data_IF_479893573538
#
_entry.id   IF_479893573538
#
_cell.length_a   1.000
_cell.length_b   1.000
_cell.length_c   1.000
_cell.angle_alpha   90.00
_cell.angle_beta   90.00
_cell.angle_gamma   90.00
#
_symmetry.space_group_name_H-M   'P 1'
#
loop_
_entity.id
_entity.type
_entity.pdbx_description
1 polymer ?
#
# COMPACT_ATOMS: atom_id res chain seq x y z
N UNK A 1 -75.08 24.33 -6.48
CA UNK A 1 -75.64 24.77 -5.47
C UNK A 1 -75.62 24.91 -4.35
N UNK A 2 -75.71 25.96 -3.14
CA UNK A 2 -74.84 26.10 -2.36
C UNK A 2 -75.05 24.77 -0.97
N UNK A 3 -74.02 24.11 -0.81
CA UNK A 3 -73.73 24.94 1.18
C UNK A 3 -72.52 24.31 1.80
N UNK A 4 -71.92 24.77 3.00
CA UNK A 4 -71.00 24.51 3.68
C UNK A 4 -71.69 24.11 4.73
N UNK A 5 -71.22 23.36 5.79
CA UNK A 5 -71.23 23.34 6.83
C UNK A 5 -70.49 22.08 8.02
N UNK A 6 -69.72 21.66 8.52
CA UNK A 6 -68.76 21.72 10.21
C UNK A 6 -69.26 20.90 11.18
N UNK A 7 -68.19 20.10 11.43
CA UNK A 7 -67.64 19.66 12.63
C UNK A 7 -68.95 18.49 13.56
N UNK A 8 -68.29 17.51 13.35
CA UNK A 8 -68.09 17.32 15.29
C UNK A 8 -67.47 15.89 15.23
N UNK A 9 -66.89 15.66 16.75
CA UNK A 9 -66.00 14.51 16.90
C UNK A 9 -66.75 13.11 18.09
N UNK A 10 -66.09 12.59 18.86
CA UNK A 10 -66.27 11.82 20.14
C UNK A 10 -66.75 10.40 19.74
N UNK A 11 -65.88 9.33 19.44
CA UNK A 11 -65.07 8.38 20.49
C UNK A 11 -66.03 7.62 21.35
N UNK A 12 -66.60 6.26 21.48
CA UNK A 12 -65.58 5.51 21.13
C UNK A 12 -65.90 3.69 21.91
N UNK A 13 -65.16 2.77 22.21
CA UNK A 13 -64.85 1.54 23.12
C UNK A 13 -66.20 0.44 22.45
N UNK A 14 -65.86 -0.75 22.33
CA UNK A 14 -65.39 -1.17 23.54
C UNK A 14 -65.20 -2.57 23.03
N UNK A 15 -64.57 -3.71 23.21
CA UNK A 15 -63.79 -5.30 23.52
C UNK A 15 -65.16 -6.78 22.76
N UNK A 16 -64.55 -7.42 22.33
CA UNK A 16 -63.80 -8.69 22.88
C UNK A 16 -65.23 -9.87 22.67
N UNK A 17 -64.90 -11.56 22.83
CA UNK A 17 -63.80 -11.80 22.52
C UNK A 17 -63.94 -13.12 21.83
N UNK A 18 -62.93 -13.75 21.45
CA UNK A 18 -62.02 -15.73 22.27
C UNK A 18 -62.87 -16.50 21.54
N UNK A 19 -62.18 -17.75 20.82
CA UNK A 19 -62.72 -19.10 21.11
C UNK A 19 -61.43 -19.91 20.24
N UNK A 20 -60.74 -20.55 21.35
CA UNK A 20 -59.22 -21.23 20.78
C UNK A 20 -59.88 -22.93 19.75
N UNK A 21 -59.08 -23.87 19.25
CA UNK A 21 -58.67 -24.98 19.12
C UNK A 21 -57.14 -24.88 18.30
N UNK A 22 -56.46 -26.17 18.86
CA UNK A 22 -55.16 -26.44 18.73
C UNK A 22 -53.86 -26.64 18.26
N UNK A 23 -52.47 -26.90 17.90
CA UNK A 23 -51.17 -26.92 17.32
C UNK A 23 -51.36 -28.42 16.14
N UNK A 24 -50.12 -27.73 15.41
CA UNK A 24 -48.92 -27.40 15.53
C UNK A 24 -48.29 -28.09 13.97
N UNK A 25 -47.06 -27.72 13.79
CA UNK A 25 -45.61 -27.08 13.91
C UNK A 25 -45.26 -26.57 12.38
N UNK A 26 -44.22 -25.02 12.69
CA UNK A 26 -43.27 -24.99 11.68
C UNK A 26 -42.59 -23.93 11.92
N UNK A 27 -41.25 -24.09 11.98
CA UNK A 27 -40.23 -23.16 12.04
C UNK A 27 -40.11 -21.14 12.17
N UNK A 28 -40.04 -20.96 12.99
CA UNK A 28 -39.70 -19.46 13.01
C UNK A 28 -38.30 -18.93 12.62
N UNK A 29 -39.07 -18.18 11.63
CA UNK A 29 -37.75 -17.47 10.74
C UNK A 29 -37.76 -15.83 11.62
N UNK A 30 -36.71 -15.58 12.70
CA UNK A 30 -36.34 -14.33 13.50
C UNK A 30 -36.35 -13.20 12.68
N UNK A 31 -36.58 -12.12 12.90
CA UNK A 31 -36.39 -11.00 12.25
C UNK A 31 -34.87 -10.42 12.37
N UNK A 32 -34.30 -9.94 11.45
CA UNK A 32 -33.66 -8.87 11.43
C UNK A 32 -33.65 -7.73 12.01
N UNK A 33 -33.43 -7.92 13.27
CA UNK A 33 -33.18 -6.38 14.32
C UNK A 33 -32.10 -5.79 14.54
N UNK A 34 -32.01 -4.33 13.92
CA UNK A 34 -31.29 -3.22 13.85
C UNK A 34 -30.06 -3.36 14.66
N UNK A 35 -28.85 -3.46 14.10
CA UNK A 35 -27.62 -2.88 15.13
C UNK A 35 -28.00 -1.80 15.58
N UNK A 36 -27.53 -1.40 17.24
CA UNK A 36 -27.52 -0.01 17.46
C UNK A 36 -26.31 0.58 16.82
N UNK A 37 -26.07 1.47 16.43
CA UNK A 37 -24.72 2.34 15.81
C UNK A 37 -24.24 3.20 17.69
N UNK A 38 -23.27 2.69 18.43
CA UNK A 38 -23.01 3.83 18.87
C UNK A 38 -21.22 4.80 18.69
N UNK A 39 -22.00 5.47 18.18
CA UNK A 39 -21.20 6.60 17.80
C UNK A 39 -20.13 7.26 19.28
N UNK A 40 -18.90 6.57 19.45
CA UNK A 40 -17.95 7.62 20.56
C UNK A 40 -17.44 8.66 19.81
N UNK A 41 -17.41 9.69 20.33
CA UNK A 41 -17.20 10.88 20.33
C UNK A 41 -15.57 11.50 20.49
N UNK A 42 -15.23 11.44 19.82
CA UNK A 42 -13.86 12.03 19.88
C UNK A 42 -13.43 12.94 19.06
N UNK A 43 -12.98 14.30 19.58
CA UNK A 43 -12.28 15.60 18.88
C UNK A 43 -11.65 15.36 17.73
N UNK A 44 -11.65 15.38 16.65
CA UNK A 44 -10.26 16.13 15.15
C UNK A 44 -9.95 16.99 15.49
N UNK A 45 -8.63 17.07 15.09
CA UNK A 45 -7.87 19.00 14.98
C UNK A 45 -7.58 18.38 13.40
N UNK A 46 -7.73 19.67 12.47
CA UNK A 46 -6.74 19.25 11.49
C UNK A 46 -5.50 20.61 11.34
N UNK A 47 -4.18 20.00 10.78
CA UNK A 47 -2.96 20.76 11.03
C UNK A 47 -3.00 21.27 9.23
N UNK A 48 -2.85 22.62 8.99
CA UNK A 48 -2.86 22.76 7.07
C UNK A 48 -1.12 23.02 7.50
N UNK A 49 -0.59 22.06 6.76
CA UNK A 49 0.69 22.37 6.06
C UNK A 49 0.69 23.04 4.90
N UNK A 50 1.95 23.66 4.81
CA UNK A 50 1.89 24.57 3.45
C UNK A 50 3.34 23.71 2.76
N UNK A 51 3.17 23.88 1.20
CA UNK A 51 4.08 23.32 0.25
C UNK A 51 5.60 24.17 0.46
N UNK A 52 6.35 23.11 0.28
CA UNK A 52 7.34 23.90 0.09
C UNK A 52 8.13 23.91 -0.74
N UNK A 53 7.61 25.36 -1.71
CA UNK A 53 7.93 25.93 -2.67
C UNK A 53 9.53 25.92 -3.43
N UNK A 54 10.44 25.07 -2.61
CA UNK A 54 11.59 25.75 -2.86
C UNK A 54 12.46 23.91 -2.89
N UNK A 55 12.02 23.14 -3.21
CA UNK A 55 12.44 21.78 -3.42
C UNK A 55 12.24 21.36 -4.71
N UNK A 56 13.70 20.75 -5.31
CA UNK A 56 14.11 20.76 -6.58
C UNK A 56 14.14 18.69 -6.94
N UNK A 57 14.15 18.00 -7.49
CA UNK A 57 14.56 16.78 -7.32
C UNK A 57 14.07 16.30 -8.76
N UNK A 58 15.26 16.15 -9.50
CA UNK A 58 15.02 15.29 -10.89
C UNK A 58 14.85 14.02 -10.85
N UNK A 59 14.22 13.58 -11.99
CA UNK A 59 14.04 11.96 -12.91
C UNK A 59 13.30 11.14 -11.98
N UNK A 60 12.17 11.32 -11.23
CA UNK A 60 11.04 10.94 -10.07
C UNK A 60 10.89 9.79 -10.85
N UNK A 61 10.79 9.77 -12.61
CA UNK A 61 9.60 8.75 -13.49
C UNK A 61 10.88 7.73 -13.33
N UNK A 62 12.32 8.19 -14.40
CA UNK A 62 13.22 6.84 -13.45
C UNK A 62 13.57 6.32 -12.44
N UNK A 63 14.01 7.18 -11.36
CA UNK A 63 13.93 6.81 -9.97
C UNK A 63 12.97 5.79 -9.21
N UNK A 64 11.42 5.96 -9.99
CA UNK A 64 10.25 5.16 -9.56
C UNK A 64 10.58 3.87 -9.75
N UNK A 65 10.73 3.52 -11.62
CA UNK A 65 10.79 2.55 -11.92
C UNK A 65 12.58 1.77 -11.60
N UNK A 66 13.16 2.33 -11.28
CA UNK A 66 14.74 1.78 -10.65
C UNK A 66 14.05 1.37 -9.59
N UNK A 67 13.54 1.79 -8.44
CA UNK A 67 13.08 1.66 -7.29
C UNK A 67 12.10 0.23 -7.18
N UNK A 68 10.99 0.05 -8.59
CA UNK A 68 10.51 -1.21 -8.98
C UNK A 68 10.89 -2.27 -9.43
N UNK A 69 11.83 -2.08 -10.41
CA UNK A 69 11.98 -3.01 -11.44
C UNK A 69 13.74 -3.88 -9.91
N UNK A 70 13.87 -3.15 -9.79
CA UNK A 70 15.52 -2.93 -9.48
C UNK A 70 15.12 -4.04 -7.36
N UNK A 71 14.25 -3.58 -7.13
CA UNK A 71 13.39 -4.22 -6.00
C UNK A 71 13.21 -5.63 -5.76
N UNK A 72 12.91 -6.16 -6.88
CA UNK A 72 12.90 -7.89 -6.89
C UNK A 72 14.20 -8.25 -7.51
N UNK A 73 15.33 -7.93 -7.68
CA UNK A 73 16.26 -8.31 -7.99
C UNK A 73 17.07 -8.66 -9.60
N UNK A 74 15.74 -7.62 -10.43
CA UNK A 74 16.53 -7.68 -11.57
C UNK A 74 17.17 -6.64 -12.17
N UNK A 75 18.27 -7.56 -12.94
CA UNK A 75 18.61 -6.26 -14.33
C UNK A 75 18.59 -5.70 -14.91
N UNK A 76 18.61 -4.37 -14.81
CA UNK A 76 18.53 -3.14 -15.70
C UNK A 76 18.30 -3.23 -17.36
N UNK A 77 17.25 -2.41 -18.16
CA UNK A 77 17.80 -2.43 -19.73
C UNK A 77 19.16 -1.82 -19.35
N UNK A 78 19.99 -1.92 -20.46
CA UNK A 78 20.96 -0.60 -20.75
C UNK A 78 20.92 0.52 -20.58
N UNK A 79 20.00 1.12 -21.43
CA UNK A 79 19.50 2.65 -21.29
C UNK A 79 19.28 3.45 -19.76
N UNK A 80 18.50 2.35 -18.93
CA UNK A 80 18.36 2.87 -17.87
C UNK A 80 19.25 2.81 -17.03
N UNK A 81 20.28 1.82 -17.10
CA UNK A 81 21.57 1.17 -16.35
C UNK A 81 22.31 3.43 -16.91
N UNK A 82 22.65 3.06 -18.10
CA UNK A 82 23.34 4.69 -18.39
C UNK A 82 22.99 5.66 -17.94
N UNK A 83 21.63 5.76 -17.75
CA UNK A 83 20.59 7.34 -17.04
C UNK A 83 20.95 7.46 -15.63
N UNK A 84 20.89 5.89 -15.05
CA UNK A 84 21.08 5.67 -13.42
C UNK A 84 22.73 6.09 -12.95
N UNK A 85 23.10 5.89 -13.84
CA UNK A 85 25.18 5.86 -13.58
C UNK A 85 25.59 6.75 -13.85
N UNK A 86 24.79 7.75 -15.09
CA UNK A 86 24.68 9.54 -14.89
C UNK A 86 24.71 10.41 -13.91
N UNK A 87 23.66 9.51 -13.51
CA UNK A 87 22.32 10.69 -11.71
C UNK A 87 23.84 10.17 -10.92
N UNK A 88 24.17 8.81 -11.12
CA UNK A 88 25.00 8.38 -9.37
C UNK A 88 26.38 9.37 -9.89
N UNK A 89 26.99 9.78 -11.12
CA UNK A 89 27.89 10.02 -11.39
C UNK A 89 27.79 11.85 -11.27
N UNK A 90 26.62 12.91 -11.41
CA UNK A 90 26.38 13.76 -10.90
C UNK A 90 26.48 13.97 -9.50
N UNK A 91 26.14 12.61 -8.65
CA UNK A 91 26.21 12.15 -7.47
C UNK A 91 27.83 11.59 -6.76
N UNK A 92 28.52 11.66 -7.27
CA UNK A 92 29.74 11.10 -6.81
C UNK A 92 30.41 9.74 -6.29
N UNK A 93 29.49 8.87 -7.24
CA UNK A 93 29.42 7.88 -6.44
C UNK A 93 30.11 6.53 -7.04
N UNK A 94 31.29 5.81 -6.78
CA UNK A 94 32.32 4.98 -7.88
C UNK A 94 32.24 3.30 -6.48
N UNK A 95 31.86 1.93 -7.27
CA UNK A 95 31.98 1.08 -6.03
C UNK A 95 32.43 -0.39 -7.18
N UNK A 96 33.23 -0.86 -6.91
CA UNK A 96 33.42 -2.88 -7.65
C UNK A 96 33.00 -4.14 -6.89
N UNK A 97 32.31 -4.51 -7.76
CA UNK A 97 32.31 -6.08 -7.49
C UNK A 97 32.57 -7.21 -6.40
N UNK A 98 31.65 -8.32 -6.64
CA UNK A 98 31.71 -9.37 -6.23
C UNK A 98 31.36 -9.77 -4.40
N UNK A 99 30.94 -11.03 -4.11
CA UNK A 99 29.79 -12.73 -4.42
C UNK A 99 29.60 -13.59 -3.80
N UNK A 100 28.45 -13.86 -4.31
CA UNK A 100 28.49 -16.17 -3.59
C UNK A 100 28.42 -16.25 -2.69
N UNK A 101 26.85 -16.86 -1.99
CA UNK A 101 26.81 -18.53 -1.69
C UNK A 101 26.73 -18.85 -0.23
N UNK A 102 25.17 -19.59 -0.70
CA UNK A 102 24.80 -21.09 -0.07
C UNK A 102 23.85 -20.61 1.24
N UNK A 103 22.78 -21.28 1.48
CA UNK A 103 22.10 -22.51 1.60
C UNK A 103 22.55 -23.68 3.15
N UNK A 104 21.82 -23.93 3.67
CA UNK A 104 19.97 -24.18 3.47
C UNK A 104 19.56 -24.55 5.08
N UNK A 105 17.99 -24.79 5.24
CA UNK A 105 17.54 -25.33 6.17
C UNK A 105 16.24 -25.52 6.80
N UNK A 106 15.69 -26.55 6.37
CA UNK A 106 13.81 -26.23 6.47
C UNK A 106 13.46 -27.22 7.69
N UNK A 107 12.25 -26.80 8.15
CA UNK A 107 11.32 -27.16 9.27
C UNK A 107 10.16 -26.87 9.63
N UNK A 108 8.82 -27.47 9.17
CA UNK A 108 7.55 -27.45 9.84
C UNK A 108 7.30 -28.00 10.68
N UNK A 109 6.01 -28.10 11.35
CA UNK A 109 4.98 -27.55 11.07
C UNK A 109 3.79 -27.07 12.80
N UNK A 110 2.85 -26.73 12.08
CA UNK A 110 1.28 -27.22 12.77
C UNK A 110 1.17 -25.79 13.83
N UNK A 111 -0.45 -25.47 13.64
CA UNK A 111 -0.93 -24.42 14.20
C UNK A 111 -1.76 -25.16 15.36
N UNK A 112 -2.57 -24.51 16.46
CA UNK A 112 -3.57 -24.78 17.37
C UNK A 112 -4.63 -23.50 17.50
N UNK A 113 -5.86 -23.89 17.22
CA UNK A 113 -6.83 -22.93 17.43
C UNK A 113 -7.40 -22.74 18.43
N UNK A 114 -7.73 -21.18 18.88
CA UNK A 114 -8.52 -21.25 20.22
C UNK A 114 -9.08 -19.78 20.57
N UNK A 115 -10.26 -19.44 20.93
CA UNK A 115 -10.76 -18.45 21.73
C UNK A 115 -10.92 -16.79 21.24
N UNK A 116 -12.17 -16.31 21.25
CA UNK A 116 -12.12 -14.73 20.91
C UNK A 116 -12.22 -14.22 21.68
N UNK A 117 -11.07 -13.65 22.20
CA UNK A 117 -11.47 -12.25 23.72
C UNK A 117 -11.84 -11.18 23.69
N UNK A 118 -12.51 -10.39 24.33
CA UNK A 118 -13.34 -9.33 23.92
C UNK A 118 -12.01 -7.92 24.43
N UNK A 119 -10.47 -7.80 23.31
CA UNK A 119 -10.18 -7.18 23.62
C UNK A 119 -9.78 -6.18 22.02
N UNK A 120 -10.58 -6.42 21.24
CA UNK A 120 -10.30 -6.48 20.03
C UNK A 120 -9.92 -4.90 19.00
N UNK A 121 -9.07 -4.40 18.43
CA UNK A 121 -8.01 -3.40 18.21
C UNK A 121 -8.98 -3.33 16.83
N UNK A 122 -9.09 -1.52 16.62
CA UNK A 122 -9.30 -0.80 15.56
C UNK A 122 -8.14 0.23 15.06
N UNK A 123 -7.73 0.61 14.28
CA UNK A 123 -7.20 1.71 14.41
C UNK A 123 -6.71 2.44 12.50
N UNK A 124 -6.77 3.57 12.80
CA UNK A 124 -6.30 4.51 11.30
C UNK A 124 -5.38 5.48 11.27
N UNK A 125 -4.74 5.18 10.36
CA UNK A 125 -3.89 5.90 10.00
C UNK A 125 -3.96 6.20 8.44
N UNK A 126 -3.29 7.96 8.77
CA UNK A 126 -2.89 8.46 7.53
C UNK A 126 -1.83 8.36 6.83
N UNK A 127 -2.50 8.43 5.77
CA UNK A 127 -1.10 7.86 4.19
C UNK A 127 -0.94 8.95 3.42
N UNK A 128 0.00 9.91 3.43
CA UNK A 128 0.02 11.15 3.07
C UNK A 128 1.55 10.67 2.05
N UNK A 129 1.05 11.46 0.33
CA UNK A 129 1.39 11.27 -0.07
C UNK A 129 2.66 12.31 -0.43
N UNK A 130 3.76 11.75 -0.87
CA UNK A 130 5.04 12.66 -1.18
C UNK A 130 4.72 13.58 -2.30
N UNK A 131 5.75 14.41 -3.08
CA UNK A 131 5.53 15.24 -4.03
C UNK A 131 5.56 14.16 -5.54
N UNK A 132 4.02 14.38 -6.46
CA UNK A 132 3.60 13.34 -7.51
C UNK A 132 3.36 12.10 -7.06
N UNK A 133 3.23 11.75 -5.79
CA UNK A 133 2.20 10.54 -5.05
C UNK A 133 4.06 9.67 -4.88
N UNK A 134 4.99 9.89 -5.27
CA UNK A 134 6.03 9.07 -5.08
C UNK A 134 6.46 7.86 -4.23
N UNK A 135 5.77 8.04 -2.76
CA UNK A 135 5.51 6.83 -1.89
C UNK A 135 4.59 7.88 -0.73
N UNK A 136 4.13 6.79 -0.03
CA UNK A 136 2.83 7.63 0.94
C UNK A 136 3.52 7.40 2.35
N UNK A 137 3.93 7.78 3.25
CA UNK A 137 4.32 8.25 4.26
C UNK A 137 3.20 8.05 5.61
N UNK A 138 3.70 7.30 6.71
CA UNK A 138 2.33 7.12 7.49
C UNK A 138 2.73 7.01 8.88
N UNK A 139 2.40 8.09 9.63
CA UNK A 139 3.22 8.32 11.25
C UNK A 139 3.40 6.74 11.92
N UNK A 140 4.18 6.53 12.40
CA UNK A 140 4.74 5.34 13.07
C UNK A 140 4.90 5.84 14.67
N UNK A 141 4.71 5.55 15.66
CA UNK A 141 4.87 5.71 17.48
C UNK A 141 5.74 5.02 17.56
N UNK A 142 7.04 4.33 17.92
CA UNK A 142 8.08 3.32 18.70
C UNK A 142 8.76 4.08 19.97
N UNK A 143 8.28 3.65 20.78
CA UNK A 143 8.78 2.86 22.01
C UNK A 143 8.39 3.70 23.25
N UNK A 144 8.75 3.57 24.37
CA UNK A 144 8.28 4.65 25.88
C UNK A 144 9.43 5.57 26.16
N UNK A 145 9.17 7.23 26.27
CA UNK A 145 7.86 7.72 25.61
C UNK A 145 8.25 7.36 24.00
N UNK A 146 6.85 7.55 23.57
CA UNK A 146 6.32 7.44 21.63
C UNK A 146 7.16 8.23 21.16
N UNK A 147 7.98 7.61 19.88
CA UNK A 147 8.66 8.73 19.48
C UNK A 147 8.15 8.29 17.81
N UNK A 148 7.71 9.95 17.29
CA UNK A 148 6.93 9.78 16.05
C UNK A 148 8.20 9.28 14.48
N UNK A 149 8.30 8.67 13.82
CA UNK A 149 8.49 8.58 12.38
C UNK A 149 7.50 8.04 11.44
N UNK A 150 7.79 8.64 10.28
CA UNK A 150 7.33 8.66 8.81
C UNK A 150 7.69 7.53 8.00
N UNK A 151 6.77 6.51 8.14
CA UNK A 151 7.01 5.63 7.53
C UNK A 151 6.53 5.28 6.15
N UNK A 152 7.35 4.65 5.06
CA UNK A 152 6.88 4.21 3.50
C UNK A 152 6.11 2.66 4.16
N UNK A 153 4.88 2.46 3.83
CA UNK A 153 4.04 1.11 4.12
C UNK A 153 4.42 0.42 3.34
N UNK A 154 4.49 -0.62 3.21
CA UNK A 154 5.33 -1.80 1.55
C UNK A 154 4.74 -3.09 1.73
N UNK A 155 3.33 -3.33 1.74
CA UNK A 155 2.90 -4.50 1.25
C UNK A 155 3.83 -5.46 0.30
N UNK A 156 4.99 -4.92 -0.48
CA UNK A 156 5.65 -5.94 -1.08
C UNK A 156 7.31 -6.02 -0.36
N UNK A 157 7.41 -5.94 0.85
CA UNK A 157 8.12 -6.31 2.21
C UNK A 157 7.92 -7.15 3.08
N UNK A 158 8.71 -7.02 4.11
CA UNK A 158 8.11 -7.31 5.67
C UNK A 158 9.16 -7.42 6.41
N UNK A 159 10.03 -6.29 6.56
CA UNK A 159 10.42 -6.04 7.38
C UNK A 159 10.24 -4.35 7.78
N UNK A 160 10.24 -4.40 9.04
CA UNK A 160 10.17 -2.93 9.51
C UNK A 160 11.41 -2.18 10.29
N UNK A 161 11.93 -1.06 9.09
CA UNK A 161 13.10 -0.62 9.44
C UNK A 161 13.18 0.58 9.66
N UNK A 162 14.17 1.05 10.17
CA UNK A 162 14.10 2.73 10.65
C UNK A 162 15.59 3.32 10.62
N UNK A 163 15.48 4.61 10.15
CA UNK A 163 16.89 5.38 10.70
C UNK A 163 17.08 5.52 12.26
N UNK A 164 17.94 5.50 12.53
CA UNK A 164 18.27 5.18 14.04
C UNK A 164 19.65 6.25 14.63
N UNK A 165 19.04 6.08 16.30
CA UNK A 165 20.72 6.95 16.85
C UNK A 165 22.02 6.04 16.39
N UNK A 166 21.81 4.57 16.04
CA UNK A 166 22.65 4.03 15.54
C UNK A 166 23.15 4.07 13.60
N UNK A 167 22.36 4.76 12.82
CA UNK A 167 22.41 5.45 11.44
C UNK A 167 24.02 6.38 11.66
N UNK A 168 25.14 6.07 10.53
CA UNK A 168 25.87 6.86 10.13
C UNK A 168 25.42 8.60 10.13
N UNK A 169 26.00 9.12 10.74
CA UNK A 169 25.14 11.01 10.34
C UNK A 169 25.76 11.37 9.29
N UNK A 170 26.70 10.86 8.27
CA UNK A 170 26.67 10.90 6.52
C UNK A 170 25.76 10.38 5.75
N UNK A 171 25.03 9.74 6.37
CA UNK A 171 23.96 9.09 5.90
C UNK A 171 22.36 9.16 6.39
N UNK A 172 22.87 10.21 7.41
CA UNK A 172 21.16 11.01 7.44
C UNK A 172 21.09 12.80 6.66
N UNK A 173 20.17 13.05 6.05
CA UNK A 173 20.38 13.88 5.36
C UNK A 173 19.16 14.93 5.64
N UNK A 174 17.69 14.46 6.35
CA UNK A 174 16.81 15.32 7.36
C UNK A 174 15.48 14.30 7.98
N UNK A 175 16.22 13.02 7.70
CA UNK A 175 14.88 12.18 8.55
C UNK A 175 14.96 12.08 9.96
N UNK A 176 14.21 11.95 10.53
CA UNK A 176 13.91 11.91 11.99
C UNK A 176 14.01 10.57 12.24
N UNK A 177 14.96 10.39 13.66
CA UNK A 177 15.60 9.02 13.80
C UNK A 177 15.48 8.80 15.01
N UNK A 178 14.57 7.03 15.10
CA UNK A 178 14.87 6.92 16.10
C UNK A 178 15.51 6.65 17.23
N UNK A 179 15.33 7.20 18.41
CA UNK A 179 16.63 7.52 19.65
C UNK A 179 16.51 5.78 20.34
N UNK A 180 16.92 4.96 20.49
CA UNK A 180 16.85 4.07 20.79
C UNK A 180 17.05 4.08 22.45
N UNK A 181 18.50 4.67 22.60
CA UNK A 181 18.49 5.18 24.40
C UNK A 181 17.36 6.27 24.69
N UNK A 182 16.58 6.57 24.16
CA UNK A 182 15.31 7.49 24.86
C UNK A 182 14.16 6.63 25.17
N UNK A 183 14.53 5.25 24.66
CA UNK A 183 13.11 4.12 24.86
C UNK A 183 13.51 3.48 26.15
N UNK A 184 12.59 3.83 27.34
CA UNK A 184 12.82 2.42 28.29
C UNK A 184 12.01 1.69 28.12
N UNK A 185 11.43 0.88 26.98
CA UNK A 185 10.95 -0.19 26.03
C UNK A 185 12.04 -1.22 25.47
N UNK A 186 12.73 -0.74 25.12
CA UNK A 186 13.40 -0.71 23.52
C UNK A 186 14.70 -2.02 24.35
N UNK A 187 14.66 -3.41 24.32
CA UNK A 187 15.75 -4.34 23.85
C UNK A 187 16.48 -4.88 23.14
N UNK A 188 17.70 -5.02 22.55
CA UNK A 188 18.03 -5.31 22.06
C UNK A 188 17.81 -6.84 22.07
N UNK A 189 17.31 -7.81 20.56
CA UNK A 189 17.00 -9.45 20.20
C UNK A 189 18.62 -9.60 20.30
N UNK A 190 19.56 -10.18 21.36
CA UNK A 190 21.16 -10.31 20.96
C UNK A 190 21.01 -11.49 19.70
N UNK A 191 22.06 -11.20 18.94
CA UNK A 191 22.48 -11.84 17.80
C UNK A 191 21.52 -12.02 16.96
N UNK A 192 20.35 -11.36 16.71
CA UNK A 192 19.78 -10.34 15.78
C UNK A 192 20.71 -9.91 14.79
N UNK A 193 20.34 -9.94 13.19
CA UNK A 193 20.84 -8.95 12.49
C UNK A 193 19.83 -9.20 11.28
N UNK A 194 19.92 -7.84 10.48
CA UNK A 194 18.81 -7.61 9.05
C UNK A 194 19.91 -7.17 8.32
N UNK A 195 19.34 -7.63 7.18
CA UNK A 195 20.10 -7.01 5.90
C UNK A 195 19.08 -7.61 4.57
N UNK A 196 18.29 -6.20 4.12
CA UNK A 196 17.60 -6.01 3.33
C UNK A 196 18.49 -5.76 1.93
N UNK A 197 18.56 -6.30 0.91
CA UNK A 197 18.31 -6.09 -0.46
C UNK A 197 16.92 -5.61 -0.99
N UNK A 198 16.54 -4.61 -0.78
CA UNK A 198 15.37 -4.09 -1.84
C UNK A 198 16.45 -4.01 -3.60
N UNK A 199 15.74 -5.09 -4.04
CA UNK A 199 16.90 -5.17 -5.39
C UNK A 199 17.51 -3.80 -6.15
N UNK A 200 17.00 -2.50 -5.97
CA UNK A 200 17.09 -1.11 -5.89
C UNK A 200 18.56 -0.61 -5.81
N UNK A 201 19.16 -1.63 -5.64
CA UNK A 201 20.68 -1.14 -5.04
C UNK A 201 20.80 -0.81 -3.43
N UNK A 202 19.97 0.01 -2.97
CA UNK A 202 18.71 -0.10 -2.63
C UNK A 202 18.89 -1.40 -1.47
N UNK A 203 20.05 -0.93 -0.16
CA UNK A 203 20.25 -1.27 0.85
C UNK A 203 20.26 -0.62 2.46
N UNK A 204 19.66 -1.64 3.22
CA UNK A 204 19.80 -1.18 4.56
C UNK A 204 19.80 -2.34 5.34
N UNK A 205 20.63 -1.86 6.50
CA UNK A 205 21.20 -3.36 7.16
C UNK A 205 21.75 -3.02 8.45
N UNK A 206 21.87 -3.73 9.64
CA UNK A 206 21.75 -3.78 11.43
C UNK A 206 21.56 -4.73 11.66
N UNK A 207 21.59 -3.82 12.93
CA UNK A 207 20.61 -4.88 14.74
C UNK A 207 19.37 -4.91 14.65
N UNK A 208 18.60 -5.76 15.56
CA UNK A 208 17.20 -5.87 15.37
C UNK A 208 17.17 -5.32 17.26
N UNK A 209 15.76 -4.64 17.46
CA UNK A 209 15.14 -4.94 18.69
C UNK A 209 14.00 -4.77 18.81
N UNK A 210 13.48 -5.44 20.10
CA UNK A 210 12.16 -5.37 20.43
C UNK A 210 11.64 -4.39 21.40
N UNK A 211 10.63 -3.62 20.51
CA UNK A 211 9.72 -2.13 21.33
C UNK A 211 8.82 -2.39 21.37
N UNK A 212 7.97 -1.47 21.89
CA UNK A 212 6.47 -0.89 21.67
C UNK A 212 6.30 -0.06 20.23
N UNK A 213 5.42 -0.55 19.25
CA UNK A 213 4.85 0.11 18.08
C UNK A 213 3.64 0.36 17.98
N UNK A 214 3.45 1.28 17.54
CA UNK A 214 1.96 1.85 17.54
C UNK A 214 1.33 2.59 16.25
N UNK A 215 0.49 1.90 15.49
CA UNK A 215 0.01 2.76 14.24
C UNK A 215 -1.61 2.65 14.08
N UNK A 216 -1.68 4.22 14.37
CA UNK A 216 -3.59 4.26 14.01
C UNK A 216 -3.93 3.99 15.40
N UNK A 217 -3.52 3.61 16.49
CA UNK A 217 -4.29 3.64 17.90
C UNK A 217 -4.61 1.82 17.64
N UNK A 218 -3.90 0.80 16.70
CA UNK A 218 -3.24 -0.50 16.99
C UNK A 218 -1.48 -0.53 17.88
N UNK A 219 -1.65 -1.25 18.98
CA UNK A 219 -0.38 -1.26 19.39
C UNK A 219 -0.15 -3.00 19.79
N UNK A 220 1.70 -2.83 18.59
CA UNK A 220 2.55 -4.34 19.67
C UNK A 220 3.30 -4.24 20.55
N UNK A 221 3.02 -4.38 21.69
CA UNK A 221 4.39 -4.21 22.14
C UNK A 221 5.53 -4.93 22.32
N UNK A 222 5.80 -5.59 21.65
CA UNK A 222 7.10 -6.34 21.22
C UNK A 222 7.28 -6.44 19.60
N UNK A 223 7.26 -5.64 18.92
CA UNK A 223 7.34 -5.12 17.52
C UNK A 223 8.96 -5.49 17.20
N UNK A 224 9.71 -6.47 16.00
CA UNK A 224 10.85 -6.08 16.00
C UNK A 224 10.86 -5.02 15.12
N UNK A 225 11.92 -3.82 15.84
CA UNK A 225 12.16 -2.71 14.79
C UNK A 225 14.16 -3.05 14.40
N UNK A 226 14.07 -3.10 13.00
CA UNK A 226 15.64 -3.34 12.35
C UNK A 226 16.11 -1.73 12.70
N UNK A 227 17.22 -1.54 13.57
CA UNK A 227 17.70 -0.76 13.63
C UNK A 227 18.66 -0.11 11.71
N UNK A 228 18.32 0.37 11.81
CA UNK A 228 19.56 0.78 10.57
C UNK A 228 20.83 1.54 10.75
N UNK A 229 21.98 0.37 10.78
CA UNK A 229 23.82 0.66 11.09
C UNK A 229 24.44 1.09 9.85
N UNK A 230 23.66 0.72 8.53
CA UNK A 230 24.41 1.53 6.97
C UNK A 230 22.85 1.59 6.48
N UNK A 231 22.56 2.57 5.05
CA UNK A 231 21.59 2.76 4.66
C UNK A 231 22.52 2.82 3.11
N UNK A 232 21.86 3.03 1.68
CA UNK A 232 22.39 3.09 0.74
C UNK A 232 21.95 4.53 0.09
N UNK A 233 22.57 5.40 -0.83
CA UNK A 233 22.25 6.68 -1.15
C UNK A 233 20.94 7.48 -1.33
N UNK A 234 20.20 6.55 -1.96
CA UNK A 234 18.66 6.16 -1.85
C UNK A 234 17.80 6.78 -0.99
N UNK A 235 17.85 6.16 0.14
CA UNK A 235 17.26 6.21 1.42
C UNK A 235 17.83 7.87 2.21
N UNK A 236 19.27 7.59 2.17
CA UNK A 236 20.00 8.98 2.00
C UNK A 236 19.65 10.31 1.69
N UNK A 237 19.25 10.05 0.19
CA UNK A 237 18.71 11.43 -0.31
C UNK A 237 17.16 11.76 -0.45
N UNK A 238 16.43 10.49 0.41
CA UNK A 238 14.87 10.60 0.81
C UNK A 238 15.07 11.42 2.39
N UNK A 239 14.50 13.21 2.16
CA UNK A 239 14.75 13.23 3.53
C UNK A 239 13.82 13.39 4.47
N UNK A 240 12.51 12.85 3.77
CA UNK A 240 11.16 13.01 4.48
C UNK A 240 10.98 11.41 4.77
N UNK A 241 11.36 10.42 4.42
CA UNK A 241 10.90 8.80 4.56
C UNK A 241 12.04 8.90 5.95
N UNK A 242 11.27 8.09 6.89
CA UNK A 242 12.11 7.84 8.04
C UNK A 242 12.40 6.13 8.56
N UNK A 243 12.02 5.80 7.04
CA UNK A 243 12.51 3.77 7.45
C UNK A 243 11.12 3.55 6.74
N UNK A 244 11.00 2.14 6.37
CA UNK A 244 10.09 1.10 5.79
C UNK A 244 8.84 0.15 6.63
N UNK A 245 7.88 0.23 6.95
CA UNK A 245 6.93 -0.52 7.59
C UNK A 245 6.83 -2.14 6.25
N UNK A 246 7.12 -3.24 6.52
CA UNK A 246 6.50 -3.99 5.64
C UNK A 246 5.18 -4.94 6.28
N UNK A 247 4.37 -5.35 5.10
CA UNK A 247 3.06 -5.29 5.38
C UNK A 247 2.67 -6.79 4.56
N UNK A 248 3.76 -7.12 3.52
CA UNK A 248 3.83 -8.77 3.36
C UNK A 248 3.72 -9.75 3.87
N UNK A 249 3.14 -10.71 3.81
CA UNK A 249 4.48 -12.20 4.45
C UNK A 249 5.42 -12.56 4.96
N UNK A 250 5.54 -12.26 6.60
CA UNK A 250 6.62 -12.56 7.72
C UNK A 250 7.62 -13.78 7.07
N UNK A 251 6.94 -14.87 6.11
CA UNK A 251 7.92 -15.79 5.66
C UNK A 251 8.96 -15.08 4.38
N UNK A 252 8.83 -13.68 4.54
CA UNK A 252 10.06 -12.80 3.50
C UNK A 252 10.86 -11.83 4.54
N UNK A 253 10.50 -11.70 5.73
CA UNK A 253 11.29 -11.15 6.37
C UNK A 253 12.42 -11.58 6.95
N UNK A 254 13.59 -10.10 6.51
CA UNK A 254 15.32 -10.63 6.40
C UNK A 254 15.88 -11.00 7.78
N UNK A 255 15.31 -10.86 8.93
CA UNK A 255 15.90 -11.15 10.17
C UNK A 255 16.59 -12.82 10.23
N UNK A 256 17.80 -12.46 10.79
CA UNK A 256 18.59 -13.40 10.80
C UNK A 256 19.25 -13.56 12.23
N UNK A 257 19.33 -15.20 13.17
CA UNK A 257 18.72 -16.60 12.78
C UNK A 257 17.85 -16.59 12.64
N UNK A 258 16.87 -15.69 13.11
CA UNK A 258 15.32 -16.14 13.44
C UNK A 258 14.57 -15.26 13.01
N UNK A 259 13.76 -15.34 12.03
CA UNK A 259 13.05 -14.18 11.42
C UNK A 259 11.65 -13.78 12.01
N UNK A 260 11.22 -12.62 12.40
CA UNK A 260 10.46 -11.42 13.20
C UNK A 260 8.99 -11.27 12.06
N UNK A 261 7.95 -11.24 12.61
CA UNK A 261 6.60 -11.06 12.57
C UNK A 261 6.24 -9.18 11.79
N UNK A 262 5.91 -9.38 10.81
CA UNK A 262 5.21 -7.76 10.17
C UNK A 262 4.67 -7.58 11.67
N UNK A 263 4.00 -6.01 11.78
CA UNK A 263 3.30 -5.57 12.21
C UNK A 263 1.83 -6.00 12.40
N UNK A 264 1.42 -6.45 10.97
CA UNK A 264 0.37 -6.38 10.84
C UNK A 264 -0.16 -7.92 11.42
N UNK A 265 1.40 -8.97 11.15
CA UNK A 265 1.11 -10.44 11.48
C UNK A 265 0.73 -10.92 13.48
N UNK A 266 1.75 -9.81 13.87
CA UNK A 266 1.49 -9.50 15.21
C UNK A 266 0.28 -9.15 15.98
N UNK A 267 -0.16 -8.13 15.37
CA UNK A 267 -1.14 -7.81 15.62
C UNK A 267 -2.37 -8.37 15.10
N UNK A 268 -2.59 -9.25 14.28
CA UNK A 268 -3.57 -9.44 13.52
C UNK A 268 -4.82 -10.80 14.38
N UNK A 269 -4.23 -11.69 15.77
CA UNK A 269 -4.67 -12.04 16.31
C UNK A 269 -5.67 -11.17 17.62
N UNK A 270 -5.26 -9.98 17.96
CA UNK A 270 -5.90 -8.76 18.66
C UNK A 270 -6.77 -7.89 17.56
N UNK A 271 -7.07 -7.89 16.35
CA UNK A 271 -7.70 -6.88 15.71
C UNK A 271 -8.72 -7.27 15.61
N UNK A 272 -10.01 -6.21 15.36
CA UNK A 272 -10.97 -6.79 15.24
C UNK A 272 -11.76 -7.68 14.16
N UNK A 273 -11.11 -7.14 13.18
CA UNK A 273 -11.06 -8.32 12.09
C UNK A 273 -9.33 -8.49 11.57
N UNK A 274 -9.24 -9.58 11.05
CA UNK A 274 -7.51 -10.09 10.74
C UNK A 274 -7.25 -9.85 9.22
N UNK A 275 -7.69 -8.40 8.74
CA UNK A 275 -7.70 -7.75 7.87
C UNK A 275 -7.05 -6.16 8.03
N UNK A 276 -6.43 -5.44 7.05
CA UNK A 276 -5.82 -3.92 6.64
C UNK A 276 -6.83 -3.74 5.64
N UNK A 277 -6.79 -2.41 5.25
CA UNK A 277 -7.03 -1.86 3.64
C UNK A 277 -5.78 -0.56 3.56
N UNK A 278 -5.89 -0.15 2.10
CA UNK A 278 -5.37 0.52 1.86
C UNK A 278 -5.98 1.80 1.23
N UNK A 279 -6.36 2.98 0.86
CA UNK A 279 -7.49 3.63 0.31
C UNK A 279 -6.08 4.96 0.14
N UNK A 280 -4.96 4.63 -0.74
CA UNK A 280 -4.14 5.85 -1.27
C UNK A 280 -4.61 6.61 -2.40
N UNK A 281 -4.53 7.58 -2.29
CA UNK A 281 -5.30 9.31 -3.04
C UNK A 281 -4.12 10.14 -4.12
N UNK A 282 -4.77 10.49 -4.62
CA UNK A 282 -3.61 11.23 -5.65
C UNK A 282 -3.83 12.61 -5.22
N UNK A 283 -2.42 13.31 -4.52
CA UNK A 283 -2.64 14.30 -4.30
C UNK A 283 -3.15 15.21 -3.47
N UNK A 284 -3.70 14.33 -2.28
CA UNK A 284 -4.31 14.62 -1.24
C UNK A 284 -3.81 12.83 -0.51
N UNK A 285 -3.86 13.47 1.01
CA UNK A 285 -3.60 12.33 2.09
C UNK A 285 -4.53 11.21 1.95
N UNK A 286 -4.57 10.01 1.76
CA UNK A 286 -5.34 8.62 2.07
C UNK A 286 -4.93 8.06 3.62
N UNK A 287 -5.54 6.92 3.66
CA UNK A 287 -5.38 6.48 5.03
C UNK A 287 -5.48 4.57 4.45
N UNK A 288 -4.62 4.14 5.54
CA UNK A 288 -4.70 3.12 6.15
C UNK A 288 -5.33 2.33 7.56
N UNK A 289 -6.33 1.72 7.37
CA UNK A 289 -7.50 0.97 7.97
C UNK A 289 -6.91 -0.51 9.16
N UNK A 290 -6.69 -0.44 10.25
CA UNK A 290 -6.12 -1.71 10.78
C UNK A 290 -7.83 -2.56 11.54
N UNK A 291 -7.73 -3.25 11.31
CA UNK A 291 -9.59 -4.28 11.98
C UNK A 291 -10.54 -4.20 11.25
N UNK A 292 -10.82 -3.26 10.56
CA UNK A 292 -12.14 -3.01 9.56
C UNK A 292 -12.17 -1.99 8.40
N UNK A 293 -13.32 -2.43 7.52
CA UNK A 293 -13.50 -1.96 6.19
C UNK A 293 -14.64 -0.47 6.67
N UNK A 294 -14.24 0.47 6.23
CA UNK A 294 -14.96 1.56 5.78
C UNK A 294 -15.71 1.66 5.07
N UNK A 295 -17.49 1.16 4.99
CA UNK A 295 -18.41 1.20 3.73
C UNK A 295 -18.45 2.79 2.85
N UNK A 296 -17.77 3.55 3.67
CA UNK A 296 -18.13 5.48 2.97
C UNK A 296 -16.38 5.83 2.29
N UNK A 297 -15.65 4.58 2.16
CA UNK A 297 -14.58 5.03 1.26
C UNK A 297 -14.25 4.56 -0.08
N UNK A 298 -15.15 3.87 -0.61
CA UNK A 298 -15.63 2.72 -1.82
C UNK A 298 -17.33 3.13 -1.96
N UNK A 299 -17.28 2.84 -3.39
CA UNK A 299 -18.47 2.97 -4.20
C UNK A 299 -18.69 1.23 -4.45
N UNK A 300 -20.05 0.77 -5.01
CA UNK A 300 -20.11 -0.64 -5.45
C UNK A 300 -20.19 -1.53 -4.51
N UNK A 301 -19.65 -2.62 -5.02
CA UNK A 301 -19.19 -3.63 -4.13
C UNK A 301 -18.09 -4.29 -4.15
N UNK A 302 -17.65 -4.59 -2.72
CA UNK A 302 -16.50 -4.91 -2.67
C UNK A 302 -15.82 -6.44 -3.15
N UNK A 303 -15.10 -6.72 -4.16
CA UNK A 303 -14.77 -8.15 -4.59
C UNK A 303 -13.70 -8.96 -4.00
N UNK A 304 -13.23 -10.00 -3.17
CA UNK A 304 -12.77 -10.67 -3.27
C UNK A 304 -12.40 -11.69 -4.18
N UNK A 305 -10.76 -11.61 -3.89
CA UNK A 305 -9.85 -12.88 -4.56
C UNK A 305 -9.20 -13.66 -3.44
N UNK A 306 -8.70 -15.00 -3.48
CA UNK A 306 -7.53 -15.50 -2.78
C UNK A 306 -6.18 -14.78 -3.41
N UNK A 307 -5.55 -15.10 -2.73
CA UNK A 307 -3.96 -14.72 -2.99
C UNK A 307 -3.37 -16.22 -2.97
N UNK A 308 -2.20 -16.18 -3.68
CA UNK A 308 -0.67 -16.95 -3.44
C UNK A 308 0.51 -16.50 -2.57
N UNK A 309 0.25 -16.76 -1.24
CA UNK A 309 1.09 -16.62 -0.04
C UNK A 309 2.92 -16.99 -0.34
N UNK A 310 3.03 -18.28 -1.51
CA UNK A 310 4.07 -19.09 -1.47
C UNK A 310 5.29 -18.03 -1.23
N UNK A 311 5.13 -16.88 -2.19
CA UNK A 311 6.27 -16.09 -2.34
C UNK A 311 6.34 -14.93 -1.36
N UNK A 312 5.77 -15.16 -0.45
CA UNK A 312 5.46 -13.71 1.05
C UNK A 312 4.81 -12.75 0.32
N UNK A 313 4.06 -12.84 -0.86
CA UNK A 313 3.44 -11.26 -1.50
C UNK A 313 2.39 -11.64 -1.59
N UNK A 314 1.59 -10.09 -1.82
CA UNK A 314 0.05 -10.62 -1.77
C UNK A 314 -0.14 -10.69 -3.32
N UNK A 315 -0.20 -12.19 -3.97
CA UNK A 315 0.09 -12.64 -5.03
C UNK A 315 -1.02 -12.57 -5.81
N UNK A 316 -1.75 -12.26 -6.83
CA UNK A 316 -3.07 -12.63 -7.56
C UNK A 316 -2.80 -12.77 -9.06
N UNK A 317 -3.64 -13.29 -9.28
CA UNK A 317 -3.86 -12.99 -11.33
C UNK A 317 -4.55 -12.31 -11.97
N UNK A 318 -3.77 -11.16 -12.96
CA UNK A 318 -5.48 -10.67 -13.46
C UNK A 318 -5.09 -11.62 -14.98
N UNK A 319 -6.31 -11.48 -16.00
CA UNK A 319 -6.56 -12.36 -16.78
C UNK A 319 -6.85 -12.02 -17.95
N UNK A 320 -7.30 -10.60 -18.65
CA UNK A 320 -7.22 -9.74 -19.20
C UNK A 320 -7.32 -8.40 -18.97
N UNK A 321 -6.95 -7.34 -20.41
CA UNK A 321 -7.07 -5.66 -19.65
C UNK A 321 -7.82 -5.05 -21.36
N UNK A 322 -7.89 -4.14 -21.21
CA UNK A 322 -8.70 -3.08 -22.34
C UNK A 322 -7.86 -1.94 -22.03
N UNK A 323 -7.79 -1.35 -23.14
CA UNK A 323 -7.13 0.09 -23.27
C UNK A 323 -8.13 1.19 -23.85
N UNK A 324 -8.27 2.59 -23.39
CA UNK A 324 -9.57 3.26 -23.51
C UNK A 324 -10.77 3.25 -23.02
N UNK A 325 -11.81 3.58 -22.84
CA UNK A 325 -13.17 3.65 -22.30
C UNK A 325 -14.07 3.56 -23.17
N UNK A 326 -13.74 2.81 -24.47
CA UNK A 326 -15.07 2.38 -25.42
C UNK A 326 -15.63 1.01 -24.34
N UNK A 327 -16.95 1.50 -24.40
CA UNK A 327 -18.22 0.35 -23.62
C UNK A 327 -18.05 -0.74 -24.42
N UNK A 328 -17.81 -0.88 -26.45
CA UNK A 328 -17.33 -2.09 -26.71
C UNK A 328 -16.11 -2.52 -27.33
N UNK A 329 -15.23 -1.73 -26.39
CA UNK A 329 -14.16 -2.68 -26.44
C UNK A 329 -13.58 -3.61 -26.04
N UNK A 330 -13.30 -5.11 -27.10
CA UNK A 330 -13.04 -6.28 -26.31
C UNK A 330 -11.60 -6.64 -25.70
N UNK A 331 -11.87 -7.19 -24.32
CA UNK A 331 -10.87 -7.68 -23.56
C UNK A 331 -10.31 -8.47 -24.42
N UNK A 332 -8.64 -8.13 -24.16
CA UNK A 332 -7.29 -8.51 -24.96
C UNK A 332 -6.61 -9.59 -23.32
N UNK A 333 -6.79 -11.01 -23.83
CA UNK A 333 -6.63 -11.74 -23.03
C UNK A 333 -5.32 -12.04 -22.99
N UNK A 334 -4.29 -11.83 -21.63
CA UNK A 334 -3.04 -11.92 -21.13
C UNK A 334 -2.62 -12.57 -19.68
N UNK A 335 -3.29 -13.41 -19.17
CA UNK A 335 -2.81 -13.74 -18.08
C UNK A 335 -1.76 -13.57 -17.78
N UNK A 336 -1.88 -13.25 -16.36
CA UNK A 336 -0.42 -12.73 -15.66
C UNK A 336 -0.56 -13.00 -13.91
N UNK A 337 0.60 -13.16 -13.49
CA UNK A 337 0.43 -13.12 -11.79
C UNK A 337 1.09 -11.80 -11.43
N UNK A 338 0.40 -11.05 -10.62
CA UNK A 338 1.02 -9.91 -10.03
C UNK A 338 0.77 -10.02 -8.82
N UNK A 339 1.37 -8.81 -8.41
CA UNK A 339 1.17 -8.30 -6.47
C UNK A 339 1.21 -7.05 -6.34
N UNK A 340 0.00 -7.06 -5.67
CA UNK A 340 -0.78 -5.55 -4.86
C UNK A 340 0.53 -5.12 -4.09
N UNK A 341 1.16 -3.87 -3.94
CA UNK A 341 2.63 -3.75 -3.41
C UNK A 341 2.35 -1.65 -3.29
N UNK A 342 2.18 -1.67 -2.10
CA UNK A 342 1.99 0.03 -1.56
C UNK A 342 3.50 0.20 -1.59
N UNK A 343 4.48 -0.21 -1.06
CA UNK A 343 5.94 0.35 -1.41
C UNK A 343 6.60 0.37 -2.96
N UNK A 344 5.58 0.20 -4.48
CA UNK A 344 6.03 0.64 -5.59
C UNK A 344 5.03 1.72 -6.00
N UNK A 345 5.75 2.80 -6.71
CA UNK A 345 4.95 3.52 -7.23
C UNK A 345 4.16 3.52 -8.20
N UNK A 346 4.78 2.62 -9.18
CA UNK A 346 4.38 2.22 -10.63
C UNK A 346 3.54 1.21 -11.05
N UNK A 347 2.54 1.19 -12.02
CA UNK A 347 2.19 0.04 -12.46
C UNK A 347 2.89 -0.57 -13.67
N UNK A 348 3.44 -1.72 -12.99
CA UNK A 348 4.62 -2.55 -14.06
C UNK A 348 3.89 -3.65 -14.38
N UNK A 349 3.60 -4.00 -16.05
CA UNK A 349 3.08 -4.89 -16.14
C UNK A 349 4.02 -5.22 -17.62
N UNK A 350 3.30 -6.64 -17.94
CA UNK A 350 4.19 -7.41 -18.49
C UNK A 350 4.50 -6.84 -20.45
N UNK A 351 5.57 -6.96 -20.16
CA UNK A 351 5.98 -5.67 -21.26
C UNK A 351 4.97 -5.58 -22.75
N UNK A 352 4.24 -6.46 -22.79
CA UNK A 352 3.42 -6.85 -24.10
C UNK A 352 2.08 -6.08 -23.98
N UNK A 353 1.82 -5.55 -22.28
CA UNK A 353 1.09 -4.84 -22.26
C UNK A 353 1.28 -3.46 -22.29
N UNK A 354 2.22 -3.06 -21.55
CA UNK A 354 2.95 -1.10 -21.96
C UNK A 354 2.84 -1.26 -23.05
N UNK A 355 3.60 -1.61 -24.09
CA UNK A 355 3.88 -1.57 -25.42
C UNK A 355 2.02 -1.52 -25.74
N UNK A 356 1.12 -2.31 -25.50
CA UNK A 356 0.10 -2.17 -26.21
C UNK A 356 -0.53 -0.65 -26.09
N UNK A 357 -0.29 -0.64 -24.66
CA UNK A 357 -1.14 0.75 -23.90
C UNK A 357 -0.46 2.01 -24.39
N UNK A 358 0.78 2.24 -24.84
CA UNK A 358 1.44 3.28 -25.01
C UNK A 358 1.31 2.94 -26.67
N UNK A 359 1.22 2.21 -27.94
CA UNK A 359 0.65 2.18 -28.70
C UNK A 359 -0.84 3.02 -29.29
N UNK A 360 -1.54 3.50 -28.11
CA UNK A 360 -2.80 4.68 -28.16
C UNK A 360 -2.62 5.26 -27.83
N UNK A 361 -1.52 5.78 -27.48
CA UNK A 361 -0.85 7.44 -27.08
C UNK A 361 0.06 7.99 -28.10
N UNK A 362 -0.54 9.41 -28.68
CA UNK A 362 0.42 9.73 -29.68
C UNK A 362 1.18 10.58 -29.40
N UNK A 363 2.85 9.85 -30.07
CA UNK A 363 4.16 10.64 -29.21
C UNK A 363 4.69 9.95 -28.46
N UNK A 364 3.87 8.77 -27.88
CA UNK A 364 4.36 8.17 -27.10
C UNK A 364 5.82 6.84 -27.47
N UNK A 365 6.79 7.24 -26.52
CA UNK A 365 8.07 6.45 -26.73
C UNK A 365 8.88 5.55 -25.60
N UNK A 366 9.54 4.81 -25.77
CA UNK A 366 10.33 4.16 -24.87
C UNK A 366 11.69 4.64 -24.95
N UNK A 367 11.91 5.55 -23.99
CA UNK A 367 12.94 6.31 -24.36
C UNK A 367 14.03 5.89 -23.18
N UNK A 368 15.39 5.40 -24.02
CA UNK A 368 15.95 4.93 -22.95
C UNK A 368 16.94 5.43 -22.18
N UNK A 369 17.04 6.99 -22.73
CA UNK A 369 17.55 7.91 -21.68
C UNK A 369 17.17 8.42 -20.79
N UNK A 370 15.26 7.86 -20.60
CA UNK A 370 15.05 8.35 -19.35
C UNK A 370 14.54 7.06 -18.42
N UNK A 371 15.00 5.55 -19.03
CA UNK A 371 14.44 4.63 -18.42
C UNK A 371 13.16 4.24 -18.85
N UNK A 372 12.07 4.89 -19.47
CA UNK A 372 11.10 4.13 -19.72
C UNK A 372 9.83 4.94 -20.81
N UNK A 373 8.98 4.61 -20.80
CA UNK A 373 8.06 5.19 -21.62
C UNK A 373 7.66 6.64 -21.52
N UNK A 374 7.54 7.89 -21.95
CA UNK A 374 7.68 8.88 -22.17
C UNK A 374 6.71 9.43 -23.57
N UNK A 375 5.91 10.77 -22.98
CA UNK A 375 5.21 11.19 -23.67
C UNK A 375 4.94 12.89 -23.65
N UNK A 376 4.49 13.67 -24.44
CA UNK A 376 4.26 14.91 -24.46
C UNK A 376 3.45 15.12 -23.19
N UNK A 377 3.39 16.07 -22.44
CA UNK A 377 2.66 16.23 -21.05
C UNK A 377 1.06 16.99 -21.11
N UNK A 378 0.98 17.49 -22.64
CA UNK A 378 -0.62 17.44 -23.07
C UNK A 378 -1.47 16.99 -23.73
N UNK A 379 -1.07 15.50 -23.75
CA UNK A 379 -1.25 14.15 -24.15
C UNK A 379 -2.42 14.00 -23.05
N UNK A 380 -4.20 13.88 -23.87
CA UNK A 380 -4.67 12.94 -22.94
C UNK A 380 -4.58 11.56 -22.87
N UNK A 381 -3.90 11.06 -21.90
CA UNK A 381 -4.08 9.88 -21.80
C UNK A 381 -5.47 8.54 -21.72
N UNK A 382 -5.30 7.22 -22.37
CA UNK A 382 -7.00 6.55 -22.31
C UNK A 382 -6.45 5.97 -20.69
N UNK A 383 -7.61 5.31 -20.72
CA UNK A 383 -7.86 4.74 -19.06
C UNK A 383 -7.62 3.32 -19.19
N UNK A 384 -6.69 2.35 -18.63
CA UNK A 384 -6.07 1.11 -18.73
C UNK A 384 -7.51 0.40 -17.39
N UNK A 385 -8.16 -0.82 -17.99
CA UNK A 385 -8.80 -2.08 -17.67
C UNK A 385 -8.60 -2.61 -17.47
N UNK A 386 -8.74 -3.68 -16.23
CA UNK A 386 -7.86 -4.87 -15.59
C UNK A 386 -9.06 -5.81 -15.18
N UNK A 387 -9.15 -7.18 -15.68
CA UNK A 387 -9.78 -8.08 -15.09
C UNK A 387 -9.51 -9.07 -14.48
N UNK A 388 -9.76 -8.64 -12.62
CA UNK A 388 -9.04 -9.49 -11.46
C UNK A 388 -10.14 -10.63 -10.97
N UNK A 389 -10.32 -12.01 -11.37
CA UNK A 389 -11.84 -12.78 -11.08
C UNK A 389 -12.79 -12.26 -12.00
N UNK A 390 -13.70 -11.50 -11.39
CA UNK A 390 -14.82 -10.86 -12.02
C UNK A 390 -14.82 -9.50 -11.84
N UNK A 391 -14.08 -8.83 -11.07
CA UNK A 391 -13.92 -7.54 -10.83
C UNK A 391 -13.18 -6.98 -12.66
N UNK A 392 -13.58 -5.48 -12.01
CA UNK A 392 -12.60 -4.58 -13.09
C UNK A 392 -12.13 -3.47 -12.94
N UNK A 393 -11.08 -3.60 -12.73
CA UNK A 393 -10.26 -2.47 -11.61
C UNK A 393 -10.18 -1.65 -13.37
N UNK A 394 -10.42 -0.43 -12.80
CA UNK A 394 -10.23 0.70 -14.00
C UNK A 394 -9.37 1.85 -13.18
N UNK A 395 -8.46 2.16 -14.12
CA UNK A 395 -7.14 2.75 -13.52
C UNK A 395 -7.36 4.08 -14.83
N UNK A 396 -7.67 4.90 -14.35
CA UNK A 396 -8.49 6.47 -15.27
C UNK A 396 -6.58 7.02 -15.35
N UNK A 397 -6.93 7.07 -17.18
CA UNK A 397 -5.59 7.80 -17.83
C UNK A 397 -5.00 9.41 -17.12
N UNK A 398 -5.97 9.99 -16.29
CA UNK A 398 -4.98 10.95 -15.48
C UNK A 398 -4.32 10.60 -14.27
N UNK A 399 -4.83 9.39 -13.52
CA UNK A 399 -3.63 8.54 -12.51
C UNK A 399 -2.49 8.11 -13.41
N UNK A 400 -2.63 7.67 -14.81
CA UNK A 400 -1.36 7.12 -15.01
C UNK A 400 0.12 7.91 -15.88
N UNK A 401 -1.01 9.62 -15.69
CA UNK A 401 0.30 10.80 -15.58
C UNK A 401 1.16 10.85 -14.64
N UNK A 402 2.05 10.10 -14.35
CA UNK A 402 2.95 10.22 -13.00
C UNK A 402 3.66 11.26 -13.09
N UNK A 403 4.71 11.54 -13.32
CA UNK A 403 5.25 12.76 -12.90
C UNK A 403 5.69 13.46 -14.59
N UNK A 404 6.05 15.04 -14.28
CA UNK A 404 7.02 16.02 -15.25
C UNK A 404 8.54 15.12 -15.34
N UNK A 405 9.10 14.84 -16.78
CA UNK A 405 10.72 14.53 -16.98
C UNK A 405 11.81 15.83 -16.50
N UNK A 406 11.09 16.57 -17.40
CA UNK A 406 12.37 18.24 -17.11
C UNK A 406 12.14 18.85 -16.42
N UNK A 407 11.18 19.03 -15.96
CA UNK A 407 10.80 20.24 -14.54
C UNK A 407 10.22 19.05 -13.46
N UNK A 408 9.79 20.15 -12.23
CA UNK A 408 9.14 19.88 -11.17
C UNK A 408 7.69 20.37 -11.06
N UNK A 409 7.22 20.85 -12.17
CA UNK A 409 5.57 21.63 -12.24
C UNK A 409 5.49 21.04 -13.80
N UNK A 410 4.05 20.45 -13.59
CA UNK A 410 3.39 19.77 -14.79
C UNK A 410 2.37 21.20 -15.76
N UNK A 411 2.41 22.09 -15.71
CA UNK A 411 2.73 23.75 -16.17
C UNK A 411 3.57 24.07 -16.95
N UNK A 412 4.61 23.61 -16.22
CA UNK A 412 6.25 23.88 -17.45
C UNK A 412 6.49 23.03 -17.80
N UNK A 413 6.65 21.89 -18.06
CA UNK A 413 6.85 20.58 -18.01
C UNK A 413 6.09 20.03 -19.76
N UNK A 414 7.61 19.63 -20.63
CA UNK A 414 7.42 19.55 -22.24
C UNK A 414 6.62 18.12 -22.15
N UNK A 415 7.64 17.06 -21.08
CA UNK A 415 7.66 15.35 -21.56
C UNK A 415 7.45 14.92 -19.92
N UNK A 416 6.36 13.88 -20.00
CA UNK A 416 5.87 13.53 -18.73
C UNK A 416 6.00 11.94 -19.38
N UNK A 417 6.22 11.29 -17.81
CA UNK A 417 7.01 9.83 -17.38
C UNK A 417 5.53 9.11 -17.40
N UNK A 418 5.34 7.97 -17.57
CA UNK A 418 4.10 6.98 -17.79
C UNK A 418 4.22 6.30 -16.36
N UNK A 419 2.94 6.23 -15.97
CA UNK A 419 2.82 5.41 -14.67
C UNK A 419 2.43 3.98 -14.85
N UNK A 420 2.30 3.73 -15.80
CA UNK A 420 2.55 2.16 -16.51
C UNK A 420 3.65 2.34 -17.66
N UNK A 421 4.58 0.92 -16.44
CA UNK A 421 6.20 0.75 -17.79
C UNK A 421 5.77 -0.79 -17.54
N UNK A 422 7.29 -1.10 -18.24
CA UNK A 422 7.21 -2.66 -18.92
C UNK A 422 7.55 -3.48 -17.38
N UNK A 423 7.27 -4.78 -17.21
CA UNK A 423 7.88 -4.96 -15.75
C UNK A 423 8.95 -5.95 -16.05
N UNK A 424 9.75 -5.77 -17.08
CA UNK A 424 11.11 -6.32 -17.60
C UNK A 424 11.98 -7.19 -16.90
N UNK A 425 12.18 -8.57 -17.25
CA UNK A 425 12.68 -9.70 -16.28
C UNK A 425 12.12 -9.98 -14.73
N UNK A 426 11.17 -9.65 -14.67
CA UNK A 426 9.98 -9.87 -13.10
C UNK A 426 9.39 -10.98 -14.00
N UNK A 427 8.91 -12.20 -12.91
CA UNK A 427 8.46 -13.43 -12.97
C UNK A 427 7.09 -12.75 -12.71
N UNK A 428 6.35 -11.65 -12.26
CA UNK A 428 5.41 -11.22 -11.98
C UNK A 428 5.21 -9.75 -12.04
N UNK A 429 3.72 -9.24 -12.38
CA UNK A 429 3.52 -7.26 -12.66
C UNK A 429 3.46 -7.29 -10.98
N UNK A 430 3.65 -5.79 -10.89
CA UNK A 430 3.51 -4.95 -9.97
C UNK A 430 2.76 -4.44 -10.18
N UNK A 431 1.43 -3.73 -9.31
CA UNK A 431 0.01 -3.34 -9.25
C UNK A 431 0.49 -2.09 -7.82
N UNK A 432 1.51 -1.18 -8.26
CA UNK A 432 1.44 -0.17 -7.31
C UNK A 432 0.63 1.00 -7.35
N UNK A 433 1.35 2.17 -6.63
CA UNK A 433 0.27 3.16 -6.01
C UNK A 433 -0.70 3.58 -7.22
N UNK A 434 -0.19 4.02 -8.80
CA UNK A 434 -0.77 4.33 -9.92
C UNK A 434 -1.85 3.46 -10.49
N UNK A 435 -2.09 2.33 -9.73
CA UNK A 435 -2.96 1.22 -9.46
C UNK A 435 -3.78 1.75 -8.51
N UNK A 436 -3.18 1.02 -7.10
CA UNK A 436 -3.59 1.04 -5.95
C UNK A 436 -4.16 2.53 -5.64
N UNK A 437 -4.28 3.66 -5.61
CA UNK A 437 -4.50 5.09 -5.23
C UNK A 437 -5.82 4.85 -6.76
N UNK A 438 -6.11 4.37 -7.42
CA UNK A 438 -7.39 4.11 -8.23
C UNK A 438 -8.18 3.37 -7.37
N UNK A 439 -8.11 2.68 -6.38
CA UNK A 439 -8.81 1.50 -6.02
C UNK A 439 -8.92 1.31 -4.74
N UNK A 440 -9.92 0.88 -4.07
CA UNK A 440 -9.78 0.96 -2.14
C UNK A 440 -9.59 -0.47 -2.57
N UNK A 441 -8.81 -1.09 -1.35
CA UNK A 441 -8.17 -2.05 -1.24
C UNK A 441 -8.31 -2.91 0.01
N UNK A 442 -8.25 -3.79 -0.22
CA UNK A 442 -8.61 -4.83 1.22
C UNK A 442 -7.39 -6.19 1.59
N UNK A 443 -6.59 -6.24 2.04
CA UNK A 443 -5.39 -7.15 2.39
C UNK A 443 -6.09 -8.06 3.70
N UNK A 444 -6.62 -9.08 3.75
CA UNK A 444 -7.32 -10.19 4.33
C UNK A 444 -6.21 -11.19 5.16
N UNK A 445 -5.76 -10.78 6.09
CA UNK A 445 -4.27 -12.27 6.33
C UNK A 445 -5.34 -13.34 6.86
N UNK A 446 -6.39 -13.02 7.72
CA UNK A 446 -7.19 -14.13 8.16
C UNK A 446 -7.62 -15.49 7.33
N UNK A 447 -7.74 -14.63 6.17
CA UNK A 447 -8.75 -15.82 5.09
C UNK A 447 -7.62 -15.88 3.60
N UNK A 448 -6.67 -14.82 3.77
CA UNK A 448 -5.45 -15.34 2.53
C UNK A 448 -6.23 -14.58 1.02
N UNK A 449 -6.46 -13.02 1.66
CA UNK A 449 -7.33 -12.90 0.50
C UNK A 449 -7.09 -11.36 0.00
N UNK A 450 -7.35 -10.94 -1.13
CA UNK A 450 -7.36 -9.41 -1.23
C UNK A 450 -8.94 -8.84 -1.91
N UNK A 451 -9.12 -7.81 -1.46
CA UNK A 451 -10.53 -7.15 -1.48
C UNK A 451 -10.65 -6.29 -2.57
N UNK A 452 -11.30 -5.83 -3.82
CA UNK A 452 -11.03 -4.62 -4.78
C UNK A 452 -12.33 -3.97 -5.11
N UNK A 453 -12.43 -2.27 -4.43
CA UNK A 453 -13.61 -1.76 -5.04
C UNK A 453 -13.77 -0.51 -5.83
N UNK A 454 -14.02 0.48 -6.49
CA UNK A 454 -14.26 1.01 -7.01
C UNK A 454 -14.18 2.30 -6.06
N UNK A 455 -13.75 3.60 -5.96
CA UNK A 455 -14.01 4.44 -4.68
C UNK A 455 -13.48 6.05 -6.01
N UNK A 456 -14.71 6.93 -5.09
CA UNK A 456 -14.64 8.55 -5.27
C UNK A 456 -12.62 8.54 -5.57
N UNK A 457 -12.80 9.56 -6.68
CA UNK A 457 -11.38 9.75 -7.15
C UNK A 457 -10.59 11.17 -6.96
#
# INVERSE_FOLDING_TARGET
MKLSLTTAAVAASILSSAGLVAAAPRVKTNSLAALEISVLGGSTFKLHEAPNAHFRSRGQGPRALAKAYQKYGVGFPDGLLEVVLEILKELGVDVPDRAGGGSDGNGTANAGQGNIDTNTQIGEAAAVPELFDTEYLTPVQIGTPPQTLNLDFDTGSSDLWVFSSQTPKTQVTNQTIYNIEASTTAKLLDGAKWSIRYGDGSGSSGVVYMDVVEVGGITVAQQAVEVATQVSSSFTGDGNSDGLLGLGFSSINQVSPTKQKTFFDNAMADLAMPLFSANLKAGEPGNYNFGFIDPTEFSGSLTFIPVNTTQGFWQFTATSYTVGSSPSATPVAAPHQAIADTGTTLLLLPAAIARAYYAQVPGAVNNGSVGGYVYACNTKLPDFTVQIGEYKAVVPGSLINFAPVDTDDFATASSCYGGIQAATGLPFAIYGDIFLKSQFVVFHGGNEQLGFAPKPL
#
